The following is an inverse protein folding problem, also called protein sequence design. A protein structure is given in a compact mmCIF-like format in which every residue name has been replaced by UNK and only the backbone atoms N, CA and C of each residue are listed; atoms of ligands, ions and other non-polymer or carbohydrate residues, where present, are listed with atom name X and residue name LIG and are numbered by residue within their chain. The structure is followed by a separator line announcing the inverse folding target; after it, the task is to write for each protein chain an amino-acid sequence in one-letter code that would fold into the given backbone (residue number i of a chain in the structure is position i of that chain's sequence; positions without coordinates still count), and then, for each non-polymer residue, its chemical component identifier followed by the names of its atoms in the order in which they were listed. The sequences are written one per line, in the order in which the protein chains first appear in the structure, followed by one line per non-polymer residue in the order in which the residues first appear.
data_IF_636161156758
#
_entry.id   IF_636161156758
#
_cell.length_a   1.000
_cell.length_b   1.000
_cell.length_c   1.000
_cell.angle_alpha   90.00
_cell.angle_beta   90.00
_cell.angle_gamma   90.00
#
_symmetry.space_group_name_H-M   'P 1'
#
loop_
_entity.id
_entity.type
_entity.pdbx_description
1 polymer ?
#
# COMPACT_ATOMS: atom_id res chain seq x y z
N UNK A 1 4.04 6.06 -0.59
CA UNK A 1 2.68 6.27 -1.42
C UNK A 1 2.20 5.44 -0.95
N UNK A 2 1.18 5.87 -0.89
CA UNK A 2 -0.49 5.03 -0.19
C UNK A 2 -1.47 4.57 -1.29
N UNK A 3 -1.85 3.38 -1.79
CA UNK A 3 -2.69 3.43 -3.16
C UNK A 3 -3.52 2.29 -3.29
N UNK A 4 -4.33 2.08 -4.09
CA UNK A 4 -5.28 0.90 -3.99
C UNK A 4 -5.21 -0.09 -5.29
N UNK A 5 -4.07 0.40 -5.77
CA UNK A 5 -3.61 -0.23 -7.57
C UNK A 5 -2.77 -0.55 -7.81
N UNK A 6 -2.08 -1.47 -8.90
CA UNK A 6 -0.73 -1.50 -9.57
C UNK A 6 0.07 -0.45 -9.96
N UNK A 7 -0.76 0.34 -10.30
CA UNK A 7 -0.12 1.96 -11.09
C UNK A 7 0.85 2.68 -9.75
N UNK A 8 -0.14 2.63 -8.73
CA UNK A 8 0.84 3.37 -7.73
C UNK A 8 1.30 2.68 -7.34
N UNK A 9 1.51 1.45 -6.69
CA UNK A 9 2.70 0.33 -6.47
C UNK A 9 4.15 0.42 -6.99
N UNK A 10 3.39 0.52 -8.49
CA UNK A 10 4.55 -0.10 -9.64
C UNK A 10 5.34 1.92 -9.51
N UNK A 11 4.67 2.68 -9.60
CA UNK A 11 5.39 4.02 -9.57
C UNK A 11 6.02 4.38 -7.79
N UNK A 12 5.81 3.84 -7.12
CA UNK A 12 6.15 3.97 -5.59
C UNK A 12 7.28 3.44 -5.85
N UNK A 13 8.06 1.98 -6.32
CA UNK A 13 8.59 1.41 -6.78
C UNK A 13 9.96 2.29 -7.80
N UNK A 14 8.83 2.70 -8.81
CA UNK A 14 10.00 3.20 -9.67
C UNK A 14 10.73 4.69 -9.28
N UNK A 15 10.07 5.61 -8.34
CA UNK A 15 10.35 6.73 -7.73
C UNK A 15 11.66 6.00 -6.29
N UNK A 16 11.70 5.03 -5.86
CA UNK A 16 12.19 4.28 -4.82
C UNK A 16 11.75 4.86 -3.43
N UNK A 17 10.32 4.99 -3.51
CA UNK A 17 9.43 5.58 -2.13
C UNK A 17 9.21 3.94 -1.62
N UNK A 18 8.65 4.03 -0.68
CA UNK A 18 8.14 2.82 0.30
C UNK A 18 6.35 2.70 -0.33
N UNK A 19 5.88 1.51 -0.30
CA UNK A 19 4.63 1.45 -0.96
C UNK A 19 3.67 0.66 -0.10
N UNK A 20 2.17 1.04 0.24
CA UNK A 20 1.21 0.76 1.45
C UNK A 20 0.22 0.72 0.35
N UNK A 21 0.04 -0.58 0.24
CA UNK A 21 -1.15 -1.20 -0.37
C UNK A 21 -2.54 -0.65 0.15
N UNK A 22 -3.45 -0.27 0.13
CA UNK A 22 -4.84 -0.43 0.65
C UNK A 22 -5.72 -1.67 0.11
N UNK A 23 -5.94 -2.71 0.60
CA UNK A 23 -6.56 -3.60 0.10
C UNK A 23 -8.43 -3.94 1.11
N UNK A 24 -9.08 -3.09 0.49
CA UNK A 24 -10.21 -3.57 0.88
C UNK A 24 -10.85 -4.43 0.68
N UNK A 25 -11.63 -5.52 1.70
CA UNK A 25 -12.37 -6.39 1.77
C UNK A 25 -12.01 -7.83 1.48
N UNK A 26 -10.43 -7.78 0.70
CA UNK A 26 -9.69 -9.30 0.39
C UNK A 26 -8.83 -9.74 1.61
N UNK A 27 -9.55 -11.17 1.92
CA UNK A 27 -9.03 -11.78 2.87
C UNK A 27 -7.41 -11.78 2.77
N UNK A 28 -7.41 -12.18 1.52
CA UNK A 28 -5.42 -12.45 1.31
C UNK A 28 -5.32 -11.31 -0.09
N UNK A 29 -4.70 -9.97 0.39
CA UNK A 29 -4.78 -9.31 -0.81
C UNK A 29 -3.52 -9.43 -1.60
N UNK A 30 -3.89 -9.22 -2.78
CA UNK A 30 -2.62 -9.40 -4.12
C UNK A 30 -1.50 -9.11 -3.53
N UNK A 31 -0.51 -9.28 -4.30
CA UNK A 31 1.11 -9.15 -4.36
C UNK A 31 1.10 -8.43 -5.43
N UNK A 32 1.47 -7.47 -5.05
CA UNK A 32 1.77 -6.58 -6.27
C UNK A 32 3.45 -5.63 -6.48
N UNK A 33 4.15 -6.05 -5.33
CA UNK A 33 5.45 -6.05 -4.96
C UNK A 33 5.47 -4.86 -3.53
N UNK A 34 4.24 -4.53 -3.32
CA UNK A 34 3.94 -3.44 -1.73
C UNK A 34 4.82 -3.98 -0.55
N UNK A 35 5.53 -3.07 -0.08
CA UNK A 35 6.23 -2.76 1.34
C UNK A 35 5.01 -2.78 2.70
N UNK A 36 4.15 -2.38 2.34
CA UNK A 36 3.09 -2.71 3.29
C UNK A 36 1.60 -2.88 2.66
N UNK A 37 0.53 -4.06 3.45
CA UNK A 37 -0.44 -4.02 2.63
C UNK A 37 -1.55 -3.49 4.19
N UNK A 38 -3.08 -3.19 4.08
CA UNK A 38 -3.50 -2.47 5.05
C UNK A 38 -5.06 -2.35 4.92
N UNK A 39 -5.72 -2.61 5.46
CA UNK A 39 -6.98 -2.53 4.74
C UNK A 39 -8.06 -1.21 4.78
N UNK A 40 -7.43 -0.02 5.15
CA UNK A 40 -8.14 1.09 5.46
C UNK A 40 -7.08 2.45 5.40
N UNK A 41 -6.96 3.53 4.87
CA UNK A 41 -6.45 4.71 5.03
C UNK A 41 -6.30 5.14 6.77
N UNK A 42 -7.10 4.63 7.51
CA UNK A 42 -6.70 5.03 8.84
C UNK A 42 -5.50 4.23 8.99
N UNK A 43 -5.50 2.92 8.93
CA UNK A 43 -4.25 1.85 9.28
C UNK A 43 -3.11 2.37 8.40
N UNK A 44 -3.08 2.90 7.38
CA UNK A 44 -2.10 3.95 6.78
C UNK A 44 -1.27 4.77 7.33
N UNK A 45 -2.37 5.37 7.96
CA UNK A 45 -1.73 7.05 8.77
C UNK A 45 -0.74 6.41 10.20
N UNK A 46 -1.84 5.49 10.83
CA UNK A 46 -0.86 4.78 12.06
C UNK A 46 0.03 3.99 11.97
N UNK A 47 0.37 3.69 10.75
CA UNK A 47 1.85 3.18 10.06
C UNK A 47 2.88 4.36 9.91
N UNK A 48 2.46 6.00 9.87
CA UNK A 48 3.51 6.68 9.20
C UNK A 48 3.73 7.43 10.37
N UNK A 49 2.54 7.08 11.17
CA UNK A 49 2.90 7.93 12.59
C UNK A 49 3.90 7.62 14.23
N UNK A 50 4.04 6.27 13.74
CA UNK A 50 5.23 5.60 14.51
C UNK A 50 6.32 5.61 14.83
#
# INVERSE_FOLDING_TARGET
MIGDNQRDIQAAKNFGCTSVLISRNEKSPTDLGQDFTVHSAIEAADLITK
#
